data_IF_862158395017
#
_entry.id   IF_862158395017
#
_cell.length_a   1.000
_cell.length_b   1.000
_cell.length_c   1.000
_cell.angle_alpha   90.00
_cell.angle_beta   90.00
_cell.angle_gamma   90.00
#
_symmetry.space_group_name_H-M   'P 1'
#
loop_
_entity.id
_entity.type
_entity.pdbx_description
1 polymer ?
#
# COMPACT_ATOMS: atom_id res chain seq x y z
N UNK A 1 29.05 18.21 39.30
CA UNK A 1 28.47 18.60 38.01
C UNK A 1 27.55 17.73 37.17
N UNK A 2 26.40 17.65 37.73
CA UNK A 2 25.14 16.64 37.25
C UNK A 2 25.10 16.66 35.58
N UNK A 3 25.28 15.93 34.76
CA UNK A 3 25.59 15.70 33.47
C UNK A 3 24.28 14.83 33.22
N UNK A 4 23.02 15.31 33.73
CA UNK A 4 21.29 14.78 33.38
C UNK A 4 20.93 14.78 31.83
N UNK A 5 21.76 14.27 31.09
CA UNK A 5 21.49 13.60 29.71
C UNK A 5 20.11 13.39 29.57
N UNK A 6 19.00 13.93 29.47
CA UNK A 6 17.62 14.00 29.24
C UNK A 6 17.83 13.07 27.33
N UNK A 7 18.46 11.89 27.72
CA UNK A 7 17.52 11.05 26.02
C UNK A 7 16.48 11.48 25.46
N UNK A 8 16.25 12.67 24.69
CA UNK A 8 15.16 12.56 24.30
C UNK A 8 14.77 11.70 23.37
N UNK A 9 13.58 11.33 23.62
CA UNK A 9 12.57 10.02 23.45
C UNK A 9 13.17 9.60 21.49
N UNK A 10 13.96 9.37 20.98
CA UNK A 10 14.47 9.29 19.49
C UNK A 10 13.36 8.94 18.37
N UNK A 11 12.17 7.94 19.12
CA UNK A 11 10.96 7.82 18.10
C UNK A 11 9.75 8.52 18.25
N UNK A 12 10.11 9.92 18.61
CA UNK A 12 8.39 10.76 19.24
C UNK A 12 7.52 10.81 18.52
N UNK A 13 7.98 10.20 16.93
CA UNK A 13 6.80 10.16 16.31
C UNK A 13 5.75 8.89 15.29
N UNK A 14 6.51 7.49 16.61
CA UNK A 14 5.96 6.42 16.62
C UNK A 14 5.12 6.23 17.60
N UNK A 15 3.51 5.52 17.75
CA UNK A 15 2.46 5.65 18.38
C UNK A 15 2.04 4.08 18.51
N UNK A 16 1.63 3.61 19.59
CA UNK A 16 0.87 2.39 19.92
C UNK A 16 -0.72 2.90 19.50
N UNK A 17 -1.05 1.95 18.84
CA UNK A 17 -2.21 2.08 18.05
C UNK A 17 -3.53 2.29 18.74
N UNK A 18 -4.66 2.92 19.24
CA UNK A 18 -5.58 3.28 20.27
C UNK A 18 -6.54 4.19 19.56
N UNK A 19 -7.62 4.41 20.36
CA UNK A 19 -8.76 5.31 19.35
C UNK A 19 -8.43 6.87 19.64
N UNK A 20 -7.62 7.36 19.99
CA UNK A 20 -7.00 8.78 20.13
C UNK A 20 -6.02 8.69 18.70
N UNK A 21 -5.19 7.78 19.00
CA UNK A 21 -4.25 7.95 18.00
C UNK A 21 -5.00 7.54 16.34
N UNK A 22 -6.08 6.79 16.29
CA UNK A 22 -6.93 6.77 15.31
C UNK A 22 -7.22 7.87 14.53
N UNK A 23 -8.52 8.59 15.58
CA UNK A 23 -8.98 9.95 14.93
C UNK A 23 -7.60 10.81 14.75
N UNK A 24 -6.57 11.14 15.57
CA UNK A 24 -5.38 11.73 15.14
C UNK A 24 -4.91 11.40 13.54
N UNK A 25 -4.68 10.30 12.75
CA UNK A 25 -4.37 9.56 12.16
C UNK A 25 -5.40 10.00 11.09
N UNK A 26 -7.07 9.65 11.02
CA UNK A 26 -7.71 9.98 10.23
C UNK A 26 -8.03 11.42 9.86
N UNK A 27 -7.78 12.25 10.86
CA UNK A 27 -7.51 13.86 10.98
C UNK A 27 -6.09 14.55 9.56
N UNK A 28 -5.14 13.52 10.09
CA UNK A 28 -3.98 13.58 9.17
C UNK A 28 -4.26 13.47 7.69
N UNK A 29 -4.44 12.06 7.84
CA UNK A 29 -4.96 12.01 6.32
C UNK A 29 -6.29 12.89 5.52
N UNK A 30 -7.06 13.08 6.22
CA UNK A 30 -7.98 14.28 5.51
C UNK A 30 -7.29 15.35 5.05
N UNK A 31 -6.71 15.57 5.66
CA UNK A 31 -5.52 17.07 5.46
C UNK A 31 -4.49 16.91 4.53
N UNK A 32 -4.58 15.62 4.22
CA UNK A 32 -3.48 15.22 2.72
C UNK A 32 -1.90 14.78 3.50
N UNK A 33 -2.07 14.64 4.94
CA UNK A 33 -0.96 14.19 5.26
C UNK A 33 -0.34 12.84 5.00
N UNK A 34 0.57 12.18 4.83
CA UNK A 34 1.01 10.82 4.48
C UNK A 34 1.71 10.16 6.21
N UNK A 35 1.41 9.16 6.38
CA UNK A 35 1.68 8.33 7.51
C UNK A 35 2.48 6.89 7.51
N UNK A 36 3.28 6.42 8.22
CA UNK A 36 3.37 5.26 8.56
C UNK A 36 2.49 3.89 9.09
N UNK A 37 2.51 3.06 8.32
CA UNK A 37 1.64 2.06 8.57
C UNK A 37 1.69 0.40 8.45
N UNK A 38 1.67 -0.37 9.07
CA UNK A 38 1.72 -1.81 9.39
C UNK A 38 0.69 -2.61 7.74
N UNK A 39 1.30 -3.44 7.48
CA UNK A 39 0.16 -4.71 6.91
C UNK A 39 1.46 -5.94 7.16
N UNK A 40 0.21 -7.07 6.65
CA UNK A 40 0.97 -8.10 6.73
C UNK A 40 1.92 -8.05 5.99
N UNK A 41 2.69 -8.06 5.14
CA UNK A 41 3.37 -7.98 4.18
C UNK A 41 5.10 -6.91 4.41
N UNK A 42 4.62 -5.38 4.37
CA UNK A 42 5.65 -5.06 5.17
C UNK A 42 5.14 -3.28 5.12
N UNK A 43 6.05 -2.49 5.90
CA UNK A 43 5.05 -1.26 6.46
C UNK A 43 4.86 -0.48 4.82
N UNK A 44 3.86 0.50 4.99
CA UNK A 44 3.84 1.52 4.11
C UNK A 44 3.51 2.82 4.21
N UNK A 45 3.92 3.91 3.14
CA UNK A 45 3.09 5.03 3.52
C UNK A 45 2.07 5.39 2.78
N UNK A 46 0.87 5.76 3.74
CA UNK A 46 -0.51 5.68 3.48
C UNK A 46 -0.56 7.23 3.74
N UNK A 47 -1.31 7.58 2.26
CA UNK A 47 -2.19 8.89 2.28
C UNK A 47 -3.09 8.39 1.23
N UNK A 48 -3.92 9.90 1.37
CA UNK A 48 -5.65 9.76 0.45
C UNK A 48 -5.06 9.60 -1.10
N UNK A 49 -5.63 9.18 -1.31
CA UNK A 49 -5.80 8.24 -3.28
C UNK A 49 -6.25 9.25 -4.09
N UNK A 50 -7.26 9.89 -3.38
CA UNK A 50 -8.19 10.62 -4.46
C UNK A 50 -7.29 12.10 -3.93
N UNK A 51 -6.47 12.87 -3.33
CA UNK A 51 -5.77 13.52 -3.34
C UNK A 51 -4.10 13.72 -3.67
N UNK A 52 -4.57 14.65 -4.96
CA UNK A 52 -3.17 14.40 -5.42
C UNK A 52 -2.02 15.15 -4.87
N UNK A 53 -2.41 16.00 -3.86
CA UNK A 53 -1.20 16.66 -2.30
C UNK A 53 -0.78 15.93 -1.74
N UNK A 54 -1.29 14.58 -1.52
CA UNK A 54 -1.17 13.53 -0.76
C UNK A 54 -0.20 12.89 -1.56
N UNK A 55 -0.81 12.34 -2.86
CA UNK A 55 0.33 11.64 -3.85
C UNK A 55 1.65 12.05 -4.23
N UNK A 56 1.46 13.03 -4.35
CA UNK A 56 2.84 13.93 -4.79
C UNK A 56 3.73 13.94 -3.44
N UNK A 57 3.28 14.33 -2.34
CA UNK A 57 3.84 13.67 -1.29
C UNK A 57 4.50 12.50 -0.98
N UNK A 58 4.13 11.40 -1.10
CA UNK A 58 4.63 10.32 -1.07
C UNK A 58 5.46 9.71 -2.06
N UNK A 59 5.54 10.19 -3.35
CA UNK A 59 6.45 10.41 -4.70
C UNK A 59 8.00 11.15 -3.84
N UNK A 60 7.82 12.53 -3.52
CA UNK A 60 8.45 13.47 -2.86
C UNK A 60 8.80 12.50 -1.50
N UNK A 61 8.54 12.41 -0.71
CA UNK A 61 9.15 11.27 0.50
C UNK A 61 10.03 10.33 -0.04
N UNK A 62 9.76 9.23 -1.04
CA UNK A 62 10.29 8.42 -1.46
C UNK A 62 11.25 8.31 -2.84
N UNK A 63 11.72 9.57 -3.49
CA UNK A 63 12.37 9.75 -4.04
C UNK A 63 11.53 8.86 -5.48
N UNK A 64 10.70 8.52 -5.68
CA UNK A 64 10.34 7.40 -6.29
C UNK A 64 9.94 7.94 -8.00
N UNK A 65 10.03 7.44 -8.92
CA UNK A 65 10.06 8.24 -10.39
C UNK A 65 8.68 7.92 -10.27
N UNK A 66 7.80 9.18 -10.86
CA UNK A 66 6.59 9.21 -11.47
C UNK A 66 5.76 8.03 -12.48
N UNK A 67 6.65 7.43 -13.34
CA UNK A 67 5.77 6.24 -13.73
C UNK A 67 5.60 5.04 -13.40
N UNK A 68 6.22 5.22 -11.75
CA UNK A 68 5.96 3.96 -11.40
C UNK A 68 4.42 4.20 -10.66
N UNK A 69 3.69 3.25 -10.44
CA UNK A 69 2.30 3.74 -10.43
C UNK A 69 2.27 3.36 -8.43
N UNK A 70 1.13 3.62 -7.87
CA UNK A 70 0.84 3.10 -6.55
C UNK A 70 0.05 2.24 -6.18
N UNK A 71 0.18 1.23 -5.15
CA UNK A 71 -0.59 0.48 -5.18
C UNK A 71 -2.10 1.37 -3.84
N UNK A 72 -3.15 1.06 -4.44
CA UNK A 72 -4.32 1.35 -3.69
C UNK A 72 -4.89 0.86 -2.68
N UNK A 73 -4.95 0.80 -1.45
CA UNK A 73 -5.87 0.08 -0.11
C UNK A 73 -6.94 0.60 -0.19
N UNK A 74 -7.95 -0.88 -0.35
CA UNK A 74 -9.61 -0.47 -0.13
C UNK A 74 -9.98 -1.01 1.47
N UNK A 75 -10.83 -1.03 2.30
CA UNK A 75 -11.01 -1.76 3.14
C UNK A 75 -12.21 -3.37 2.78
N UNK A 76 -12.87 -3.01 1.87
CA UNK A 76 -13.31 -4.16 0.63
C UNK A 76 -13.49 -3.52 -0.74
N UNK A 77 -14.27 -4.65 -1.29
CA UNK A 77 -14.23 -4.91 -2.64
C UNK A 77 -15.38 -3.84 -3.20
N UNK A 78 -16.54 -3.54 -2.54
CA UNK A 78 -17.23 -2.41 -2.84
C UNK A 78 -16.85 -1.19 -3.13
N UNK A 79 -15.34 -1.06 -2.05
CA UNK A 79 -14.94 0.44 -2.32
C UNK A 79 -14.43 0.15 -3.26
N UNK A 80 -13.65 -0.57 -4.11
CA UNK A 80 -12.92 -0.60 -4.51
C UNK A 80 -13.99 -0.58 -6.47
N UNK A 81 -14.59 -1.08 -6.52
CA UNK A 81 -15.73 -0.98 -7.54
C UNK A 81 -15.80 0.60 -8.03
N UNK A 82 -16.12 1.37 -7.01
CA UNK A 82 -16.31 2.69 -7.27
C UNK A 82 -15.49 3.20 -8.51
N UNK A 83 -14.07 2.68 -8.22
CA UNK A 83 -13.24 2.83 -9.34
C UNK A 83 -12.57 1.97 -10.19
N UNK A 84 -12.80 0.98 -10.16
CA UNK A 84 -12.45 0.25 -11.15
C UNK A 84 -13.47 -0.70 -11.95
N UNK A 85 -13.33 -1.63 -12.69
CA UNK A 85 -14.11 -2.53 -13.49
C UNK A 85 -13.53 -3.67 -13.33
N UNK A 86 -14.91 -4.30 -12.15
CA UNK A 86 -14.76 -5.21 -11.71
C UNK A 86 -14.64 -6.59 -12.86
N UNK A 87 -13.91 -7.90 -12.65
CA UNK A 87 -14.15 -9.04 -13.59
C UNK A 87 -14.36 -10.30 -13.06
N UNK A 88 -14.77 -11.75 -13.28
CA UNK A 88 -14.86 -12.54 -12.79
C UNK A 88 -13.63 -13.30 -12.47
N UNK A 89 -12.08 -13.07 -12.87
CA UNK A 89 -10.87 -13.27 -11.89
C UNK A 89 -10.48 -12.39 -11.16
N UNK A 90 -11.01 -11.30 -11.07
CA UNK A 90 -11.34 -10.07 -10.02
C UNK A 90 -11.86 -10.84 -8.36
N UNK A 91 -12.78 -11.39 -8.76
CA UNK A 91 -13.81 -11.66 -7.77
C UNK A 91 -13.73 -12.70 -7.36
N UNK A 92 -13.34 -13.82 -8.15
CA UNK A 92 -12.97 -14.95 -7.96
C UNK A 92 -11.72 -15.41 -6.39
N UNK A 93 -10.64 -14.59 -7.47
CA UNK A 93 -9.43 -14.24 -6.18
C UNK A 93 -9.96 -13.61 -4.87
N UNK A 94 -10.64 -12.27 -4.83
CA UNK A 94 -10.82 -11.41 -4.28
C UNK A 94 -11.75 -12.79 -2.83
N UNK A 95 -12.16 -13.49 -2.95
CA UNK A 95 -13.14 -14.21 -2.49
C UNK A 95 -12.14 -15.31 -1.56
N UNK A 96 -10.95 -15.86 -2.11
CA UNK A 96 -10.08 -16.40 -2.00
C UNK A 96 -8.83 -16.41 -1.38
N UNK A 97 -8.22 -14.94 -1.57
CA UNK A 97 -7.49 -14.06 -0.90
C UNK A 97 -7.39 -12.76 0.01
N UNK A 98 -8.88 -12.16 -0.55
CA UNK A 98 -8.93 -10.89 0.46
C UNK A 98 -9.38 -11.45 1.61
N UNK A 99 -9.37 -10.57 2.67
CA UNK A 99 -8.08 -9.47 2.76
C UNK A 99 -6.61 -10.60 2.86
N UNK A 100 -5.36 -9.71 2.62
CA UNK A 100 -4.29 -10.62 2.19
C UNK A 100 -3.58 -10.17 1.39
N UNK A 101 -2.18 -10.72 1.05
CA UNK A 101 -1.11 -10.43 0.26
C UNK A 101 -1.18 -10.43 -0.98
N UNK A 102 -1.66 -9.99 -1.54
CA UNK A 102 -2.27 -9.99 -3.31
C UNK A 102 -2.81 -8.82 -3.96
N UNK A 103 -2.45 -8.35 -4.91
CA UNK A 103 -2.34 -6.99 -5.20
C UNK A 103 -3.13 -7.18 -7.14
N UNK A 104 -3.90 -6.64 -7.74
CA UNK A 104 -4.75 -6.75 -8.69
C UNK A 104 -4.59 -5.66 -9.39
N UNK A 105 -4.11 -5.64 -10.82
CA UNK A 105 -3.68 -4.38 -11.84
C UNK A 105 -5.26 -5.04 -12.59
N UNK A 106 -6.25 -3.73 -12.29
CA UNK A 106 -7.46 -3.28 -13.28
C UNK A 106 -7.34 -2.43 -13.69
N UNK A 107 -8.59 -2.34 -15.16
CA UNK A 107 -8.92 -0.88 -15.41
C UNK A 107 -9.81 -0.16 -14.75
N UNK A 108 -8.92 1.11 -14.88
CA UNK A 108 -9.49 2.05 -14.16
C UNK A 108 -10.75 2.66 -14.70
N UNK A 109 -11.96 3.07 -13.84
CA UNK A 109 -13.17 3.71 -14.68
C UNK A 109 -13.02 5.07 -15.09
N UNK A 110 -13.73 5.95 -15.63
CA UNK A 110 -13.47 7.16 -15.99
C UNK A 110 -14.26 7.74 -14.86
N UNK A 111 -15.28 7.59 -14.25
CA UNK A 111 -15.66 8.16 -13.08
C UNK A 111 -14.88 8.03 -11.83
N UNK A 112 -13.30 7.19 -11.86
CA UNK A 112 -12.92 7.21 -10.96
C UNK A 112 -12.18 8.11 -9.78
N UNK A 113 -12.41 8.26 -8.74
CA UNK A 113 -11.71 9.73 -7.87
C UNK A 113 -9.97 9.57 -7.49
N UNK A 114 -9.72 8.82 -8.31
CA UNK A 114 -8.08 8.20 -7.74
C UNK A 114 -7.38 9.15 -8.38
N UNK A 115 -6.55 9.71 -8.20
CA UNK A 115 -5.84 10.92 -8.70
C UNK A 115 -4.78 10.07 -9.48
N UNK A 116 -4.62 10.37 -10.48
CA UNK A 116 -3.75 10.14 -12.17
C UNK A 116 -2.36 9.73 -11.87
N UNK A 117 -1.83 10.71 -10.78
CA UNK A 117 -0.68 10.56 -10.08
C UNK A 117 -0.74 9.47 -9.47
N UNK A 118 -1.12 8.70 -9.08
CA UNK A 118 -0.81 7.37 -8.50
C UNK A 118 -1.17 6.48 -9.04
N UNK A 119 -1.50 6.41 -10.18
CA UNK A 119 -1.88 5.58 -11.29
C UNK A 119 -0.80 5.92 -12.35
N UNK A 120 0.14 6.71 -12.28
CA UNK A 120 1.11 6.90 -13.39
C UNK A 120 0.49 7.39 -14.84
N UNK A 121 -0.58 7.83 -14.81
CA UNK A 121 -1.55 8.65 -15.90
C UNK A 121 -1.78 7.05 -16.86
N UNK A 122 -1.43 5.97 -16.21
CA UNK A 122 -2.21 4.91 -16.50
C UNK A 122 -3.70 4.36 -16.27
N UNK A 123 -4.03 4.07 -17.72
CA UNK A 123 -5.59 3.81 -17.82
C UNK A 123 -6.47 2.44 -16.80
N UNK A 124 -5.25 2.01 -15.87
CA UNK A 124 -5.29 0.84 -14.91
C UNK A 124 -5.24 1.69 -13.76
N UNK A 125 -5.20 0.61 -12.70
CA UNK A 125 -5.03 0.83 -10.92
C UNK A 125 -4.97 -0.50 -10.16
N UNK A 126 -3.39 -0.21 -9.75
CA UNK A 126 -3.10 -1.66 -8.66
C UNK A 126 -4.03 -1.43 -7.47
N UNK A 127 -4.93 -2.76 -6.96
CA UNK A 127 -5.62 -2.61 -5.47
C UNK A 127 -5.20 -3.78 -4.83
N UNK A 128 -5.36 -3.43 -3.47
CA UNK A 128 -5.46 -4.44 -2.64
C UNK A 128 -6.05 -4.14 -1.66
N UNK A 129 -6.31 -4.83 -0.46
CA UNK A 129 -7.12 -5.70 0.40
C UNK A 129 -6.29 -5.98 1.54
N UNK A 130 -5.75 -5.12 2.28
CA UNK A 130 -4.28 -5.23 3.47
C UNK A 130 -5.28 -6.27 4.82
N UNK A 131 -4.36 -7.06 5.21
CA UNK A 131 -5.24 -8.05 6.41
C UNK A 131 -4.98 -7.41 7.33
N UNK A 132 -3.72 -6.53 7.79
CA UNK A 132 -3.39 -6.17 8.96
C UNK A 132 -4.69 -5.57 9.50
N UNK A 133 -4.92 -6.17 10.99
CA UNK A 133 -5.96 -5.12 11.79
C UNK A 133 -5.76 -3.73 12.04
N UNK A 134 -4.81 -3.05 11.97
CA UNK A 134 -4.79 -1.49 12.40
C UNK A 134 -4.94 -0.73 11.04
N UNK A 135 -4.52 -0.83 9.99
CA UNK A 135 -4.69 -0.64 8.77
C UNK A 135 -6.02 -0.69 8.50
N UNK A 136 -6.81 -1.73 8.65
CA UNK A 136 -8.19 -2.12 8.13
C UNK A 136 -9.20 -1.35 9.11
N UNK A 137 -8.90 -1.12 10.56
CA UNK A 137 -9.72 0.04 11.48
C UNK A 137 -9.26 1.31 11.26
N UNK A 138 -8.69 1.75 10.47
CA UNK A 138 -8.38 3.17 9.68
C UNK A 138 -9.18 3.10 8.55
N UNK A 139 -8.80 2.18 7.20
CA UNK A 139 -9.24 2.15 5.94
C UNK A 139 -10.86 2.35 6.08
N UNK A 140 -11.37 1.56 7.42
CA UNK A 140 -13.23 1.80 7.67
C UNK A 140 -13.73 2.86 8.18
N UNK A 141 -12.88 3.76 8.48
CA UNK A 141 -13.34 4.95 8.87
C UNK A 141 -12.74 6.47 8.48
N UNK A 142 -12.69 5.74 7.00
CA UNK A 142 -12.48 7.23 6.03
C UNK A 142 -12.92 6.61 4.97
N UNK A 143 -13.30 7.74 4.13
CA UNK A 143 -14.25 7.71 3.20
C UNK A 143 -13.90 7.31 1.79
N UNK A 144 -12.19 7.85 1.77
CA UNK A 144 -11.29 7.43 0.47
C UNK A 144 -10.22 5.70 0.67
N UNK A 145 -10.14 5.72 -0.66
CA UNK A 145 -8.78 4.54 -0.34
C UNK A 145 -7.37 5.38 0.06
N UNK A 146 -6.47 4.12 0.60
CA UNK A 146 -5.27 4.97 0.40
C UNK A 146 -4.43 4.76 -0.68
N UNK A 147 -3.06 5.75 -1.27
CA UNK A 147 -2.21 5.01 -2.08
C UNK A 147 -1.58 4.57 -1.10
N UNK A 148 -0.53 3.63 -1.11
CA UNK A 148 0.32 3.04 0.13
C UNK A 148 1.69 2.09 -0.46
N UNK A 149 2.53 3.11 -1.18
CA UNK A 149 4.04 1.70 -1.66
C UNK A 149 4.35 1.30 -0.47
N UNK A 150 4.99 0.84 -0.28
CA UNK A 150 6.11 0.59 0.59
C UNK A 150 6.94 1.82 1.75
N UNK A 151 7.17 1.68 2.80
CA UNK A 151 7.67 2.93 3.53
C UNK A 151 9.30 3.09 3.74
N UNK A 152 9.92 2.68 2.61
CA UNK A 152 11.23 3.01 2.43
C UNK A 152 11.78 3.92 1.00
N UNK A 153 12.56 4.40 1.22
CA UNK A 153 13.40 5.49 -0.36
C UNK A 153 13.52 4.22 -1.06
N UNK A 154 13.28 5.00 -2.61
CA UNK A 154 13.21 3.93 -3.68
C UNK A 154 14.72 3.20 -3.62
N UNK A 155 14.72 2.26 -4.07
CA UNK A 155 15.82 1.27 -4.05
C UNK A 155 16.42 0.31 -2.49
N UNK A 156 15.70 1.07 -1.74
CA UNK A 156 16.32 0.83 -0.36
C UNK A 156 15.47 -1.00 -0.04
N UNK A 157 15.41 -1.60 0.85
CA UNK A 157 14.99 -2.54 1.55
C UNK A 157 13.31 -2.18 2.01
N UNK A 158 12.76 -2.71 1.89
CA UNK A 158 11.02 -2.75 2.34
C UNK A 158 10.74 -3.13 4.25
N UNK A 159 10.56 -1.56 4.61
CA UNK A 159 10.43 -2.04 6.34
C UNK A 159 9.69 -2.89 6.82
N UNK A 160 10.08 -3.78 7.79
CA UNK A 160 9.29 -4.73 8.42
C UNK A 160 8.73 -4.44 9.72
N UNK A 161 9.30 -3.48 10.62
CA UNK A 161 8.93 -2.79 11.47
C UNK A 161 8.69 -1.14 11.40
N UNK A 162 7.90 -0.43 12.80
CA UNK A 162 7.80 1.27 12.71
C UNK A 162 9.26 1.85 13.27
N UNK A 163 10.45 1.11 13.51
CA UNK A 163 11.79 1.74 13.64
C UNK A 163 12.41 1.52 12.36
N UNK A 164 12.25 0.90 11.83
CA UNK A 164 12.64 0.54 10.40
C UNK A 164 11.96 1.84 9.40
N UNK A 165 10.69 2.50 9.70
CA UNK A 165 10.09 3.57 8.81
C UNK A 165 10.35 4.72 9.41
N UNK A 166 10.76 4.80 10.70
CA UNK A 166 11.51 5.66 11.35
C UNK A 166 12.69 6.21 11.02
N UNK A 167 13.50 5.22 10.89
CA UNK A 167 15.18 5.45 10.68
C UNK A 167 15.34 5.80 9.00
N UNK A 168 14.28 5.62 8.04
CA UNK A 168 14.26 6.10 6.83
C UNK A 168 13.68 7.35 6.56
N UNK A 169 12.59 7.77 7.52
CA UNK A 169 12.54 9.36 7.12
C UNK A 169 12.10 9.87 8.13
N UNK A 170 12.75 9.34 9.37
CA UNK A 170 13.15 10.76 10.81
C UNK A 170 11.44 11.37 11.09
N UNK A 171 12.07 12.74 11.57
CA UNK A 171 11.06 13.59 11.20
C UNK A 171 10.08 14.16 10.23
N UNK A 172 10.39 13.43 9.01
CA UNK A 172 9.81 14.06 7.66
C UNK A 172 8.33 13.69 8.00
N UNK A 173 8.13 11.71 8.64
CA UNK A 173 6.80 11.78 8.99
C UNK A 173 6.28 11.97 10.34
N UNK A 174 4.91 12.62 10.55
CA UNK A 174 4.27 13.25 11.69
C UNK A 174 3.89 11.91 12.39
N UNK A 175 3.23 10.64 11.91
CA UNK A 175 2.86 9.52 12.17
C UNK A 175 3.39 8.31 12.08
N UNK A 176 3.71 7.40 12.54
CA UNK A 176 3.89 6.57 12.47
C UNK A 176 3.23 5.37 13.14
N UNK A 177 2.88 4.30 12.78
CA UNK A 177 1.65 3.79 13.35
C UNK A 177 2.73 2.18 13.84
N UNK A 178 2.62 1.63 15.32
CA UNK A 178 3.26 0.77 15.68
C UNK A 178 2.36 -0.17 15.68
N UNK A 179 2.38 -1.22 14.87
CA UNK A 179 1.64 -2.50 14.49
C UNK A 179 2.38 -3.86 14.94
N UNK A 180 3.82 -3.49 15.52
CA UNK A 180 4.78 -5.07 15.36
C UNK A 180 4.91 -5.12 14.43
N UNK A 181 5.79 -5.94 14.37
CA UNK A 181 6.82 -6.59 12.88
C UNK A 181 5.81 -7.13 12.18
N UNK A 182 5.93 -7.36 10.99
CA UNK A 182 4.97 -8.06 9.59
C UNK A 182 5.40 -9.25 9.61
N UNK A 183 4.51 -9.87 9.38
CA UNK A 183 4.46 -11.56 9.69
C UNK A 183 5.26 -12.24 8.10
N UNK A 184 4.92 -11.65 6.80
CA UNK A 184 5.44 -12.06 6.06
C UNK A 184 6.85 -11.27 5.70
N UNK A 185 7.02 -10.07 5.37
CA UNK A 185 8.45 -9.55 5.47
C UNK A 185 8.96 -9.24 3.59
N UNK A 186 7.98 -9.88 2.70
CA UNK A 186 8.11 -9.79 1.92
C UNK A 186 6.57 -8.95 0.89
N UNK A 187 6.87 -8.39 -0.47
CA UNK A 187 5.70 -7.53 -1.19
C UNK A 187 4.70 -8.66 -1.36
N UNK A 188 3.60 -7.98 -1.81
CA UNK A 188 2.17 -9.00 -2.25
C UNK A 188 2.80 -9.26 -3.89
N UNK A 189 2.16 -10.16 -4.03
CA UNK A 189 2.25 -11.21 -5.38
C UNK A 189 1.28 -9.75 -5.94
N UNK A 190 1.78 -9.87 -7.41
CA UNK A 190 0.79 -8.48 -8.41
C UNK A 190 0.77 -9.29 -9.43
N UNK A 191 -0.87 -9.57 -9.90
CA UNK A 191 -1.39 -10.13 -10.72
C UNK A 191 -1.91 -8.80 -11.66
N UNK A 192 -1.88 -8.92 -12.82
CA UNK A 192 -2.52 -7.77 -13.94
C UNK A 192 -3.47 -8.96 -14.15
N UNK A 193 -5.24 -8.09 -14.48
CA UNK A 193 -6.66 -8.89 -14.43
C UNK A 193 -7.05 -8.02 -15.61
N UNK A 194 -6.60 -7.24 -16.65
CA UNK A 194 -7.10 -5.98 -17.54
C UNK A 194 -7.36 -6.68 -18.63
N UNK A 195 -6.98 -8.67 -18.77
CA UNK A 195 -6.86 -9.01 -20.21
C UNK A 195 -6.69 -10.01 -19.78
N UNK A 196 -6.15 -11.42 -20.38
CA UNK A 196 -5.48 -12.54 -20.02
C UNK A 196 -4.42 -12.29 -18.51
N UNK A 197 -4.81 -13.38 -17.34
CA UNK A 197 -4.00 -12.91 -16.53
C UNK A 197 -2.47 -13.17 -16.39
N UNK A 198 -1.90 -12.34 -15.97
CA UNK A 198 -0.29 -12.37 -15.90
C UNK A 198 -0.24 -11.68 -14.62
N UNK A 199 1.27 -12.70 -14.06
CA UNK A 199 1.69 -12.59 -12.85
C UNK A 199 3.02 -11.30 -13.44
N UNK A 200 2.73 -9.70 -12.55
CA UNK A 200 3.65 -8.67 -13.09
C UNK A 200 4.65 -8.96 -12.08
N UNK A 201 4.59 -9.05 -10.64
CA UNK A 201 5.27 -9.39 -9.72
C UNK A 201 5.34 -10.62 -8.78
N UNK A 202 6.00 -11.74 -8.58
CA UNK A 202 5.84 -12.90 -7.52
C UNK A 202 5.91 -12.35 -6.55
N UNK A 203 5.28 -13.31 -5.69
CA UNK A 203 5.06 -12.66 -4.26
C UNK A 203 4.69 -14.07 -2.78
N UNK A 204 4.33 -13.70 -1.96
CA UNK A 204 4.37 -14.82 -1.19
C UNK A 204 2.96 -15.78 -1.56
N UNK A 205 1.81 -15.33 -2.50
CA UNK A 205 1.40 -16.31 -3.42
C UNK A 205 1.78 -17.17 -4.29
N UNK A 206 1.87 -17.94 -4.64
CA UNK A 206 2.80 -18.32 -5.34
C UNK A 206 1.47 -18.91 -6.72
N UNK A 207 2.29 -18.58 -8.16
CA UNK A 207 1.69 -18.68 -9.39
C UNK A 207 0.94 -20.28 -9.65
N UNK A 208 1.32 -21.11 -8.68
CA UNK A 208 0.35 -22.34 -9.41
C UNK A 208 -0.16 -22.67 -8.40
N UNK A 209 -0.46 -21.91 -7.14
CA UNK A 209 -1.73 -21.62 -6.38
C UNK A 209 -2.96 -20.70 -7.23
N UNK A 210 -2.19 -19.62 -7.66
CA UNK A 210 -3.32 -19.16 -8.44
C UNK A 210 -3.42 -19.40 -9.87
N UNK A 211 -2.88 -20.20 -10.63
CA UNK A 211 -3.37 -20.83 -12.03
C UNK A 211 -4.46 -22.09 -11.22
N UNK A 212 -4.16 -22.53 -10.10
CA UNK A 212 -5.04 -24.05 -9.80
C UNK A 212 -6.40 -23.25 -9.32
N UNK A 213 -6.64 -22.03 -8.50
CA UNK A 213 -7.72 -21.18 -8.05
C UNK A 213 -8.12 -20.76 -9.44
N UNK A 214 -8.10 -20.70 -10.64
CA UNK A 214 -8.11 -19.92 -11.90
C UNK A 214 -8.74 -21.11 -12.93
N UNK A 215 -8.60 -22.16 -12.63
CA UNK A 215 -8.36 -23.39 -13.75
C UNK A 215 -7.72 -23.09 -14.94
N UNK A 216 -6.35 -21.78 -14.97
CA UNK A 216 -5.94 -21.34 -16.42
C UNK A 216 -4.49 -21.66 -15.67
N UNK A 217 -4.16 -21.67 -17.52
CA UNK A 217 -2.09 -21.53 -17.05
C UNK A 217 -2.13 -19.81 -16.84
N UNK A 218 -1.04 -19.45 -16.23
CA UNK A 218 -0.82 -17.93 -16.63
C UNK A 218 0.31 -17.41 -16.82
N UNK A 219 0.73 -16.66 -17.78
CA UNK A 219 1.55 -16.74 -18.44
C UNK A 219 2.87 -15.51 -17.25
N UNK A 220 4.06 -15.74 -17.37
CA UNK A 220 5.12 -15.05 -17.04
C UNK A 220 5.36 -13.93 -17.44
N UNK A 221 5.32 -12.44 -16.83
CA UNK A 221 5.95 -11.19 -17.50
C UNK A 221 6.78 -11.29 -18.06
N UNK A 222 7.21 -11.83 -19.28
CA UNK A 222 8.86 -11.36 -19.81
C UNK A 222 9.60 -10.31 -19.36
N UNK A 223 10.25 -10.25 -18.49
CA UNK A 223 11.15 -8.62 -18.60
C UNK A 223 11.68 -8.61 -19.41
N UNK A 224 10.52 -7.34 -20.69
CA UNK A 224 11.94 -6.68 -21.48
C UNK A 224 13.05 -6.20 -20.85
N UNK A 225 14.03 -6.52 -21.39
CA UNK A 225 15.49 -6.05 -20.04
C UNK A 225 15.15 -4.25 -20.52
N UNK A 226 14.94 -3.51 -19.02
CA UNK A 226 15.34 -2.20 -19.12
C UNK A 226 16.20 -2.24 -18.19
N UNK A 227 17.63 -2.13 -18.81
CA UNK A 227 18.73 -1.53 -18.44
C UNK A 227 18.40 -0.27 -17.51
N UNK A 228 18.20 -0.66 -15.94
CA UNK A 228 18.90 0.47 -14.48
C UNK A 228 19.19 -0.85 -13.69
#
# INVERSE_FOLDING_TARGET
INNNYIMKNSYSNIFTFNKKILSKTIKSLKNGGVIGLPTETVYGLGGNAYSKKAVKKIFKLKGRPQFNPLIVHYYNIKDAQKDVVSNKYFEKLYKLFCPGPITFVLKRKSTSKISRHACANLRTVAVRFPKNKTTRAILRKIDFPLAMPSANKSSNVSPVNSKDVFDEFKTKLKIIINGGKCKIGIESTVIDLTSTPKILRPGIIDKKVIENSLKIKIKNHKKKNKIL
#
